data_IF_796579428685
#
_entry.id   IF_796579428685
#
_cell.length_a   1.000
_cell.length_b   1.000
_cell.length_c   1.000
_cell.angle_alpha   90.00
_cell.angle_beta   90.00
_cell.angle_gamma   90.00
#
_symmetry.space_group_name_H-M   'P 1'
#
loop_
_entity.id
_entity.type
_entity.pdbx_description
1 polymer ?
#
# COMPACT_ATOMS: atom_id res chain seq x y z
N UNK A 1 20.09 11.79 -5.96
CA UNK A 1 20.52 10.68 -6.05
C UNK A 1 21.17 9.40 -7.23
N UNK A 2 22.26 8.66 -6.66
CA UNK A 2 23.34 8.09 -8.01
C UNK A 2 21.93 6.59 -7.89
N UNK A 3 22.20 5.99 -9.04
CA UNK A 3 21.43 4.88 -9.53
C UNK A 3 22.31 3.87 -8.38
N UNK A 4 21.71 3.10 -7.83
CA UNK A 4 22.39 2.11 -6.59
C UNK A 4 21.79 0.60 -6.90
N UNK A 5 21.86 -0.34 -6.03
CA UNK A 5 21.29 -2.01 -6.62
C UNK A 5 20.17 -1.88 -6.22
N UNK A 6 19.73 -2.65 -7.45
CA UNK A 6 18.10 -3.14 -7.46
C UNK A 6 17.20 -3.18 -6.04
N UNK A 7 16.60 -2.38 -6.20
CA UNK A 7 15.65 -2.92 -5.11
C UNK A 7 14.58 -4.28 -5.29
N UNK A 8 14.01 -4.83 -4.12
CA UNK A 8 12.88 -5.80 -4.09
C UNK A 8 11.66 -4.78 -4.41
N UNK A 9 11.23 -5.09 -5.44
CA UNK A 9 9.34 -4.76 -5.27
C UNK A 9 8.84 -5.81 -6.25
N UNK A 10 7.62 -5.58 -6.04
CA UNK A 10 6.40 -6.87 -6.90
C UNK A 10 5.08 -6.01 -7.03
N UNK A 11 4.66 -6.06 -8.22
CA UNK A 11 3.69 -5.89 -8.62
C UNK A 11 1.87 -5.87 -7.76
N UNK A 12 1.69 -5.57 -7.37
CA UNK A 12 0.24 -5.13 -6.11
C UNK A 12 -1.03 -5.56 -6.74
N UNK A 13 -0.83 -4.76 -8.28
CA UNK A 13 -2.56 -5.10 -8.91
C UNK A 13 -2.43 -3.73 -9.95
N UNK A 14 -4.01 -3.96 -10.32
CA UNK A 14 -4.10 -2.39 -11.22
C UNK A 14 -4.96 -1.76 -10.07
N UNK A 15 -5.15 -0.61 -10.91
CA UNK A 15 -6.35 0.38 -10.88
C UNK A 15 -7.16 -0.25 -9.82
N UNK A 16 -7.83 -1.51 -10.14
CA UNK A 16 -9.00 -1.89 -9.81
C UNK A 16 -9.29 -2.09 -7.99
N UNK A 17 -7.75 -2.51 -7.45
CA UNK A 17 -7.73 -2.82 -6.36
C UNK A 17 -7.76 -1.51 -5.23
N UNK A 18 -7.32 -0.65 -6.12
CA UNK A 18 -7.67 1.01 -4.94
C UNK A 18 -8.98 0.78 -4.44
N UNK A 19 -9.11 1.19 -2.99
CA UNK A 19 -10.38 1.55 -2.52
C UNK A 19 -10.28 3.28 -1.60
N UNK A 20 -11.15 3.36 -2.17
CA UNK A 20 -11.11 5.34 -1.54
C UNK A 20 -11.11 5.56 -0.12
N UNK A 21 -10.68 6.61 0.50
CA UNK A 21 -10.61 7.37 1.71
C UNK A 21 -11.90 6.34 2.05
N UNK A 22 -12.18 6.38 3.44
CA UNK A 22 -13.06 6.35 4.40
C UNK A 22 -14.29 5.28 3.58
N UNK A 23 -13.60 4.40 2.78
CA UNK A 23 -14.28 3.02 2.32
C UNK A 23 -13.85 2.07 2.65
N UNK A 24 -14.41 0.78 3.14
CA UNK A 24 -14.22 -0.22 3.58
C UNK A 24 -13.11 -1.13 2.85
N UNK A 25 -11.92 -1.53 3.08
CA UNK A 25 -11.00 -2.27 2.97
C UNK A 25 -11.68 -3.84 3.04
N UNK A 26 -12.09 -4.55 2.08
CA UNK A 26 -12.38 -6.02 2.01
C UNK A 26 -11.36 -6.64 2.39
N UNK A 27 -11.60 -7.58 3.11
CA UNK A 27 -10.51 -9.03 3.83
C UNK A 27 -10.87 -10.60 2.76
N UNK A 28 -10.46 -10.68 1.52
CA UNK A 28 -10.80 -12.05 1.25
C UNK A 28 -11.28 -12.95 1.84
N UNK A 29 -12.07 -13.31 2.29
CA UNK A 29 -12.50 -15.20 2.72
C UNK A 29 -11.22 -16.03 3.21
N UNK A 30 -10.25 -16.45 2.32
CA UNK A 30 -9.14 -16.98 1.66
C UNK A 30 -7.78 -16.44 2.56
N UNK A 31 -8.09 -14.98 3.07
CA UNK A 31 -7.27 -14.37 3.97
C UNK A 31 -6.69 -15.32 5.32
N UNK A 32 -5.56 -15.12 5.75
CA UNK A 32 -5.13 -15.57 7.06
C UNK A 32 -4.58 -14.07 7.85
N UNK A 33 -4.88 -13.12 7.35
CA UNK A 33 -4.18 -11.98 8.39
C UNK A 33 -4.94 -10.85 7.38
N UNK A 34 -5.33 -9.59 8.35
CA UNK A 34 -5.89 -8.67 7.94
C UNK A 34 -5.24 -7.07 8.33
N UNK A 35 -3.61 -6.79 7.93
CA UNK A 35 -2.57 -6.41 8.31
C UNK A 35 -2.26 -4.73 7.54
N UNK A 36 -2.31 -3.82 8.03
CA UNK A 36 -2.08 -1.91 7.20
C UNK A 36 -0.33 -2.42 7.37
N UNK A 37 -0.15 -1.26 6.28
CA UNK A 37 1.31 -0.90 6.08
C UNK A 37 1.33 0.70 5.53
N UNK A 38 1.65 1.53 6.33
CA UNK A 38 1.65 2.74 6.61
C UNK A 38 2.80 2.86 6.16
N UNK A 39 2.51 4.02 4.96
CA UNK A 39 3.76 4.31 4.28
C UNK A 39 3.06 5.17 3.26
N UNK A 40 4.30 6.12 2.68
CA UNK A 40 4.36 7.46 1.62
C UNK A 40 4.18 6.24 0.43
N UNK A 41 3.61 7.07 -0.67
CA UNK A 41 3.10 7.20 -1.69
C UNK A 41 4.10 8.43 -2.78
N UNK A 42 4.05 7.49 -4.10
CA UNK A 42 4.42 8.35 -5.20
C UNK A 42 3.69 8.18 -6.34
N UNK A 43 3.15 9.43 -6.60
CA UNK A 43 2.08 9.15 -7.89
C UNK A 43 2.96 9.70 -9.40
N UNK A 44 2.52 9.04 -10.22
CA UNK A 44 3.69 8.84 -11.55
C UNK A 44 2.34 9.07 -12.41
N UNK A 45 2.40 9.83 -13.26
CA UNK A 45 2.04 9.62 -14.63
C UNK A 45 2.93 9.32 -16.47
N UNK A 46 2.68 8.98 -16.94
CA UNK A 46 3.48 8.85 -18.38
C UNK A 46 2.73 10.07 -19.17
N UNK A 47 3.76 11.01 -20.29
CA UNK A 47 3.44 11.74 -21.05
C UNK A 47 3.06 10.98 -22.14
N UNK A 48 2.22 11.51 -23.05
CA UNK A 48 2.14 10.75 -24.54
C UNK A 48 3.13 10.25 -25.34
N UNK A 49 4.70 10.58 -24.69
CA UNK A 49 5.43 9.85 -25.33
C UNK A 49 6.12 8.54 -24.76
N UNK A 50 5.40 8.80 -23.07
CA UNK A 50 5.63 7.59 -22.33
C UNK A 50 6.91 8.09 -21.20
N UNK A 51 7.13 9.38 -21.02
CA UNK A 51 8.13 10.08 -20.06
C UNK A 51 7.60 9.86 -19.10
N UNK A 52 7.57 9.13 -17.55
CA UNK A 52 6.87 9.41 -16.17
C UNK A 52 7.40 10.18 -15.73
N UNK A 53 6.11 11.54 -15.44
CA UNK A 53 6.39 12.67 -14.42
C UNK A 53 5.55 12.44 -13.27
N UNK A 54 6.73 12.54 -12.29
CA UNK A 54 5.78 12.30 -11.04
C UNK A 54 5.08 13.51 -10.72
N UNK A 55 4.22 13.65 -10.08
CA UNK A 55 2.65 14.14 -10.14
C UNK A 55 2.79 14.75 -8.33
N UNK A 56 3.48 13.78 -7.85
CA UNK A 56 3.27 14.26 -6.39
C UNK A 56 3.02 13.32 -5.39
N UNK A 57 2.62 13.22 -3.80
CA UNK A 57 2.53 12.29 -3.06
C UNK A 57 1.49 11.78 -2.19
N UNK A 58 1.38 11.12 -1.44
CA UNK A 58 -0.14 10.46 -0.72
C UNK A 58 0.55 9.99 0.47
N UNK A 59 -0.26 10.02 1.48
CA UNK A 59 -0.36 8.75 2.46
C UNK A 59 -0.92 7.71 1.90
N UNK A 60 -0.38 6.00 1.97
CA UNK A 60 -0.83 5.04 1.66
C UNK A 60 -1.31 4.22 3.00
N UNK A 61 -1.95 3.02 2.36
CA UNK A 61 -2.13 2.01 3.30
C UNK A 61 -1.83 0.77 2.10
N UNK A 62 -0.81 -0.28 2.31
CA UNK A 62 -0.38 -1.01 1.44
C UNK A 62 -0.66 -2.51 2.25
N UNK A 63 -2.02 -2.35 2.60
CA UNK A 63 -2.79 -3.53 3.21
C UNK A 63 -2.22 -5.11 2.52
N UNK A 64 -2.27 -5.71 3.26
CA UNK A 64 -1.23 -7.08 3.04
C UNK A 64 -1.74 -7.83 4.05
N UNK A 65 -1.46 -9.31 3.75
CA UNK A 65 -1.55 -10.60 5.12
C UNK A 65 -0.27 -11.42 5.33
N UNK A 66 0.42 -11.18 6.27
CA UNK A 66 1.61 -10.81 7.19
C UNK A 66 1.72 -12.25 7.57
N UNK A 67 0.57 -13.22 7.52
CA UNK A 67 0.86 -14.39 7.74
C UNK A 67 1.15 -15.28 6.77
N UNK A 68 0.67 -15.28 5.77
CA UNK A 68 1.18 -15.67 4.53
C UNK A 68 2.76 -15.14 4.00
N UNK A 69 2.84 -13.99 4.46
CA UNK A 69 4.46 -13.60 4.27
C UNK A 69 5.57 -13.98 4.96
N UNK A 70 5.13 -14.17 5.81
CA UNK A 70 5.97 -14.94 7.42
C UNK A 70 6.33 -16.35 7.27
N UNK A 71 5.22 -16.87 6.66
CA UNK A 71 4.85 -18.26 5.93
C UNK A 71 5.84 -19.12 5.06
N UNK A 72 6.13 -18.24 4.40
CA UNK A 72 7.61 -18.39 2.91
C UNK A 72 7.69 -17.03 2.98
N UNK A 73 9.11 -17.16 2.42
CA UNK A 73 9.24 -15.90 1.69
C UNK A 73 8.83 -15.37 0.19
N UNK A 74 8.75 -16.79 -0.24
CA UNK A 74 8.82 -16.59 -2.10
C UNK A 74 7.22 -16.42 -2.34
N UNK A 75 6.17 -15.96 -0.85
CA UNK A 75 4.80 -15.60 -1.24
C UNK A 75 4.74 -14.81 -0.76
N UNK A 76 5.93 -12.99 -0.70
CA UNK A 76 5.71 -12.50 -0.59
C UNK A 76 4.85 -11.73 -1.48
N UNK A 77 4.60 -11.78 -2.62
CA UNK A 77 4.01 -11.07 -3.79
C UNK A 77 2.83 -11.81 -3.57
N UNK A 78 2.45 -12.94 -3.48
CA UNK A 78 0.80 -12.94 -2.83
C UNK A 78 0.35 -12.69 -1.83
N UNK A 79 1.07 -12.62 -0.74
CA UNK A 79 0.59 -11.77 0.29
C UNK A 79 0.48 -9.83 0.41
N UNK A 80 0.41 -9.74 -1.22
CA UNK A 80 0.53 -8.34 -1.25
C UNK A 80 -0.57 -8.34 -2.54
N UNK A 81 -1.43 -9.40 -3.08
CA UNK A 81 -2.76 -9.37 -4.14
C UNK A 81 -3.67 -9.28 -2.40
N UNK A 82 -3.73 -7.75 -2.42
CA UNK A 82 -5.13 -7.59 -1.44
C UNK A 82 -5.17 -5.75 -2.37
N UNK A 83 -6.43 -5.37 -1.87
CA UNK A 83 -6.77 -4.39 -1.90
C UNK A 83 -5.20 -3.68 -1.40
N UNK A 84 -5.84 -2.01 -1.66
CA UNK A 84 -4.72 -0.45 -0.80
C UNK A 84 -5.34 0.76 -1.08
N UNK A 85 -4.93 1.58 -0.23
CA UNK A 85 -5.64 3.29 -0.27
C UNK A 85 -4.60 3.60 0.01
N UNK A 86 -4.85 4.83 -0.89
CA UNK A 86 -3.61 6.17 -0.77
C UNK A 86 -4.93 7.24 -0.70
N UNK A 87 -4.68 8.63 -0.33
CA UNK A 87 -4.97 9.63 -0.27
C UNK A 87 -5.18 10.16 1.61
N UNK A 88 -5.76 11.10 1.89
CA UNK A 88 -7.23 11.60 0.48
C UNK A 88 -6.14 13.04 -0.11
N UNK A 89 -5.28 13.61 0.66
CA UNK A 89 -4.72 14.82 -0.26
C UNK A 89 -3.21 14.19 -0.95
N UNK A 90 -3.18 15.53 -1.84
CA UNK A 90 -2.17 14.99 -2.55
C UNK A 90 -0.55 16.29 -1.86
N UNK A 91 0.51 15.78 -1.65
CA UNK A 91 1.45 16.45 -1.96
C UNK A 91 2.25 17.07 -2.99
N UNK A 92 2.11 18.22 -3.71
CA UNK A 92 2.74 18.75 -5.12
C UNK A 92 4.02 19.35 -4.36
N UNK A 93 4.95 19.59 -5.31
CA UNK A 93 6.51 19.59 -5.22
C UNK A 93 7.28 18.57 -4.84
N UNK A 94 8.24 19.53 -3.78
CA UNK A 94 9.45 18.38 -3.10
C UNK A 94 9.03 17.82 -2.04
N UNK A 95 9.12 16.74 -1.84
CA UNK A 95 9.05 16.01 -0.07
C UNK A 95 10.42 16.26 0.55
N UNK A 96 9.66 16.41 2.04
CA UNK A 96 10.67 16.60 3.07
C UNK A 96 11.23 15.33 3.42
N UNK A 97 12.36 15.36 3.84
CA UNK A 97 13.14 14.19 3.52
C UNK A 97 13.20 13.48 5.07
N UNK A 98 12.99 13.92 5.67
CA UNK A 98 12.44 13.25 7.11
C UNK A 98 11.11 13.70 7.66
N UNK A 99 10.16 12.50 7.46
CA UNK A 99 8.61 12.81 7.96
C UNK A 99 8.52 11.25 9.25
N UNK A 100 7.92 12.11 10.07
CA UNK A 100 7.40 10.58 11.07
C UNK A 100 5.53 10.71 11.34
N UNK A 101 5.01 9.86 11.07
CA UNK A 101 4.01 9.67 11.31
C UNK A 101 3.17 8.86 12.31
N UNK A 102 1.69 8.99 12.54
CA UNK A 102 1.06 7.53 13.40
C UNK A 102 0.68 7.00 12.61
N UNK A 103 0.40 5.74 12.84
CA UNK A 103 -0.32 4.43 12.52
C UNK A 103 -1.09 3.74 13.68
N UNK A 104 -2.73 3.92 13.55
CA UNK A 104 -3.78 3.55 14.51
C UNK A 104 -4.58 2.77 14.24
N UNK A 105 -5.13 1.87 14.89
CA UNK A 105 -6.09 1.00 15.16
C UNK A 105 -7.15 1.27 15.58
N UNK A 106 -8.42 1.64 15.47
CA UNK A 106 -9.89 1.59 16.62
C UNK A 106 -10.48 0.69 16.49
N UNK A 107 -11.27 0.12 17.28
CA UNK A 107 -12.39 -0.34 17.55
C UNK A 107 -13.43 0.39 18.29
N UNK A 108 -14.88 0.14 18.13
CA UNK A 108 -15.72 1.19 18.62
C UNK A 108 -15.53 2.02 18.92
N UNK A 109 -14.38 3.11 18.13
CA UNK A 109 -13.82 4.51 18.26
C UNK A 109 -13.06 4.29 19.40
N UNK A 110 -12.59 3.33 20.07
CA UNK A 110 -11.45 3.32 20.93
C UNK A 110 -10.15 2.78 20.57
N UNK A 111 -9.03 3.59 20.74
CA UNK A 111 -7.35 3.18 20.10
C UNK A 111 -7.43 1.73 20.70
N UNK A 112 -7.41 1.04 20.06
CA UNK A 112 -6.84 -0.36 19.94
C UNK A 112 -5.26 -0.76 20.22
N UNK A 113 -4.48 -0.08 18.49
CA UNK A 113 -3.38 0.19 18.76
C UNK A 113 -2.68 1.07 17.82
N UNK A 114 -1.42 1.98 18.51
CA UNK A 114 -1.13 3.00 17.69
C UNK A 114 0.70 3.22 18.19
N UNK A 115 1.08 3.49 17.06
CA UNK A 115 3.00 3.68 16.96
C UNK A 115 3.14 4.26 16.00
N UNK A 116 4.18 4.80 16.01
CA UNK A 116 4.67 6.44 14.87
C UNK A 116 5.58 5.13 14.33
N UNK A 117 5.04 5.95 12.81
CA UNK A 117 6.43 5.56 11.36
C UNK A 117 7.09 6.57 11.18
N UNK A 118 8.24 6.11 10.64
CA UNK A 118 9.21 6.83 9.73
C UNK A 118 9.16 6.82 8.71
N UNK A 119 9.31 7.89 7.31
CA UNK A 119 9.19 7.97 5.89
C UNK A 119 10.13 8.95 5.98
N UNK A 120 9.93 9.15 4.13
CA UNK A 120 10.70 10.55 3.18
C UNK A 120 12.20 9.77 3.18
N UNK A 121 12.78 10.09 2.02
CA UNK A 121 13.47 9.88 1.42
C UNK A 121 15.50 9.60 2.84
N UNK A 122 15.01 9.99 3.76
CA UNK A 122 16.58 10.21 4.49
C UNK A 122 16.02 8.70 5.55
N UNK A 123 14.75 7.79 5.51
CA UNK A 123 14.72 6.91 6.19
C UNK A 123 13.99 5.77 5.19
N UNK A 124 14.77 6.04 4.08
CA UNK A 124 13.97 4.86 3.22
C UNK A 124 15.89 4.02 3.22
N UNK A 125 15.91 2.69 2.63
CA UNK A 125 17.08 2.21 2.24
C UNK A 125 17.17 2.31 1.12
N UNK A 126 16.19 2.90 0.17
CA UNK A 126 16.73 3.15 -1.65
C UNK A 126 16.84 4.56 -1.48
N UNK A 127 17.00 5.44 -2.43
CA UNK A 127 16.69 6.73 -2.75
C UNK A 127 15.30 6.70 -3.98
N UNK A 128 14.84 7.64 -3.35
CA UNK A 128 13.69 7.57 -5.20
C UNK A 128 14.08 7.61 -6.45
N UNK A 129 14.97 8.02 -6.61
CA UNK A 129 15.73 8.21 -7.68
C UNK A 129 16.59 6.81 -8.23
N UNK A 130 16.95 6.13 -7.33
CA UNK A 130 16.88 4.72 -7.55
C UNK A 130 15.63 3.75 -7.65
N UNK A 131 14.95 4.04 -6.86
CA UNK A 131 13.39 3.02 -7.13
C UNK A 131 13.03 3.80 -8.49
N UNK A 132 12.55 4.76 -8.50
CA UNK A 132 12.38 5.51 -10.10
C UNK A 132 12.89 4.90 -11.18
N UNK A 133 14.32 4.95 -11.20
CA UNK A 133 15.17 4.45 -12.80
C UNK A 133 14.81 3.01 -12.23
N UNK A 134 14.87 2.17 -11.28
CA UNK A 134 14.54 0.29 -11.38
C UNK A 134 13.27 -0.09 -11.97
N UNK A 135 12.42 0.51 -11.81
CA UNK A 135 10.82 0.34 -12.20
C UNK A 135 10.92 1.22 -13.31
N UNK A 136 10.87 2.12 -13.96
CA UNK A 136 10.58 2.79 -15.26
C UNK A 136 11.90 2.54 -16.07
N UNK A 137 13.41 1.70 -16.02
CA UNK A 137 14.21 0.96 -16.97
C UNK A 137 13.44 -0.35 -17.87
N UNK A 138 11.90 -0.25 -17.48
CA UNK A 138 11.12 -1.74 -18.03
C UNK A 138 10.20 -0.85 -19.17
N UNK A 139 10.60 -1.26 -20.31
CA UNK A 139 9.70 -0.54 -21.20
C UNK A 139 7.88 -1.02 -21.03
N UNK A 140 7.22 -2.05 -20.51
CA UNK A 140 6.62 -2.06 -20.20
C UNK A 140 5.29 -1.47 -18.85
N UNK A 141 6.48 -0.51 -18.57
CA UNK A 141 5.38 0.59 -17.51
C UNK A 141 6.01 1.72 -17.78
N UNK A 142 6.36 2.23 -19.17
CA UNK A 142 6.11 2.91 -19.93
C UNK A 142 5.26 3.62 -21.17
N UNK A 143 3.64 2.92 -20.75
CA UNK A 143 2.83 3.23 -22.10
C UNK A 143 2.50 4.61 -21.89
N UNK A 144 2.21 5.33 -22.91
CA UNK A 144 1.26 6.59 -22.48
C UNK A 144 0.19 6.66 -22.16
N UNK A 145 0.06 7.25 -21.04
CA UNK A 145 -1.15 7.86 -20.07
C UNK A 145 -1.27 6.95 -18.89
N UNK A 146 -0.81 5.83 -18.78
CA UNK A 146 -0.34 4.82 -17.68
C UNK A 146 -0.64 5.95 -16.19
N UNK A 147 -0.84 5.72 -15.03
CA UNK A 147 -0.72 6.18 -13.85
C UNK A 147 -0.29 5.08 -12.86
N UNK A 148 0.60 5.48 -12.32
CA UNK A 148 1.73 4.53 -11.81
C UNK A 148 1.41 5.11 -9.90
N UNK A 149 1.33 3.93 -9.41
CA UNK A 149 0.90 4.48 -7.66
C UNK A 149 1.97 3.74 -7.30
N UNK A 150 3.76 4.16 -6.20
CA UNK A 150 4.43 3.32 -5.84
C UNK A 150 4.13 3.76 -4.34
N UNK A 151 4.10 2.69 -3.68
CA UNK A 151 4.43 2.20 -1.82
C UNK A 151 5.86 2.41 -2.01
N UNK A 152 6.15 3.09 -0.60
CA UNK A 152 7.69 2.58 -0.69
C UNK A 152 8.30 2.29 0.73
N UNK A 153 7.11 1.05 1.09
CA UNK A 153 7.99 0.54 2.48
C UNK A 153 7.69 0.97 3.50
N UNK A 154 7.19 0.27 4.35
CA UNK A 154 7.39 0.24 5.88
C UNK A 154 7.86 -0.65 6.80
N UNK A 155 8.48 0.38 8.21
CA UNK A 155 9.05 -0.94 9.36
C UNK A 155 8.04 -1.04 10.32
N UNK A 156 6.92 -0.18 10.33
CA UNK A 156 5.97 -0.35 11.54
C UNK A 156 4.78 -0.93 11.06
N UNK A 157 4.55 -2.16 11.66
CA UNK A 157 3.23 -2.81 11.79
C UNK A 157 2.52 -3.10 12.56
N UNK A 158 1.61 -3.44 13.13
CA UNK A 158 0.44 -3.85 14.19
C UNK A 158 0.39 -5.48 14.37
N UNK A 159 0.96 -5.84 13.05
CA UNK A 159 1.12 -7.69 13.02
C UNK A 159 2.46 -7.78 14.18
N UNK A 160 3.47 -7.02 13.71
CA UNK A 160 4.67 -7.20 15.03
C UNK A 160 4.11 -7.40 16.69
N UNK A 161 3.22 -6.67 16.70
CA UNK A 161 2.67 -6.40 18.69
C UNK A 161 1.38 -7.76 18.19
N UNK A 162 1.08 -8.27 17.34
CA UNK A 162 0.28 -9.79 17.54
C UNK A 162 -1.21 -9.27 17.81
N UNK A 163 -1.40 -8.07 16.97
CA UNK A 163 -2.68 -7.64 17.16
C UNK A 163 -3.48 -7.68 15.87
N UNK A 164 -4.59 -8.82 16.22
CA UNK A 164 -5.77 -9.33 15.25
C UNK A 164 -6.88 -8.53 15.16
N UNK A 165 -6.73 -8.11 13.59
CA UNK A 165 -7.85 -6.98 13.15
C UNK A 165 -9.17 -8.02 13.42
N UNK A 166 -10.47 -7.36 13.05
CA UNK A 166 -11.87 -7.69 13.34
C UNK A 166 -12.47 -6.91 12.50
N UNK A 167 -13.92 -7.44 12.01
CA UNK A 167 -14.61 -7.19 10.98
C UNK A 167 -15.09 -5.62 12.34
N UNK A 168 -15.29 -4.18 11.09
CA UNK A 168 -15.17 -3.23 11.87
C UNK A 168 -14.51 -2.03 12.68
N UNK A 169 -13.76 -2.94 12.27
CA UNK A 169 -12.06 -1.91 13.05
C UNK A 169 -11.87 -0.69 11.92
N UNK A 170 -11.24 -0.28 12.25
CA UNK A 170 -10.63 1.16 11.09
C UNK A 170 -9.16 1.88 11.57
N UNK A 171 -8.64 1.32 9.78
CA UNK A 171 -7.34 1.46 10.27
C UNK A 171 -7.41 3.29 9.62
N UNK A 172 -6.36 4.29 10.15
CA UNK A 172 -5.65 5.60 10.75
C UNK A 172 -4.36 5.73 10.56
N UNK A 173 -3.94 6.29 9.15
CA UNK A 173 -2.60 6.39 8.81
C UNK A 173 -2.66 8.16 8.70
N UNK A 174 -1.62 8.40 9.55
CA UNK A 174 -1.85 10.05 9.64
C UNK A 174 -0.09 10.59 9.58
N UNK A 175 0.49 11.81 8.63
CA UNK A 175 1.28 12.19 8.26
C UNK A 175 0.77 13.66 8.37
N UNK A 176 1.50 14.60 9.06
CA UNK A 176 1.06 15.50 9.74
C UNK A 176 1.52 16.82 8.65
N UNK A 177 2.39 16.58 7.46
CA UNK A 177 2.61 17.15 6.28
C UNK A 177 1.38 16.97 5.36
N UNK A 178 0.64 15.88 5.43
CA UNK A 178 -0.43 16.14 4.44
C UNK A 178 -1.96 16.42 5.23
N UNK A 179 -1.80 16.51 6.10
CA UNK A 179 -3.21 17.88 6.76
C UNK A 179 -4.38 16.34 7.23
N UNK A 180 -4.73 15.66 6.19
CA UNK A 180 -6.05 14.72 6.49
C UNK A 180 -5.10 13.25 6.49
N UNK A 181 -5.91 12.53 7.92
CA UNK A 181 -5.41 11.34 8.00
C UNK A 181 -6.51 10.38 6.70
N UNK A 182 -5.67 9.20 6.36
CA UNK A 182 -5.78 8.06 5.52
C UNK A 182 -7.04 7.45 6.66
N UNK A 183 -8.05 6.89 6.38
CA UNK A 183 -8.91 6.16 6.89
C UNK A 183 -9.77 5.11 6.34
N UNK A 184 -9.80 4.05 6.73
CA UNK A 184 -10.32 2.97 5.94
C UNK A 184 -10.80 1.61 7.04
N UNK A 185 -12.12 1.81 7.10
CA UNK A 185 -13.01 0.66 7.83
C UNK A 185 -12.46 -0.65 7.59
N UNK A 186 -12.35 -1.80 8.02
CA UNK A 186 -12.06 -3.26 7.59
C UNK A 186 -13.42 -3.93 7.58
N UNK A 187 -13.76 -4.82 6.53
CA UNK A 187 -14.92 -5.31 6.51
C UNK A 187 -14.37 -7.38 5.56
N UNK A 188 -14.69 -8.25 6.19
CA UNK A 188 -14.47 -9.40 6.43
C UNK A 188 -15.45 -10.27 4.79
N UNK A 189 -14.68 -10.17 3.95
CA UNK A 189 -15.95 -11.32 2.96
C UNK A 189 -16.48 -12.51 3.74
N UNK A 190 -17.64 -12.96 3.52
CA UNK A 190 -18.13 -14.17 4.57
C UNK A 190 -17.61 -15.50 3.21
N UNK A 191 -17.42 -16.64 4.06
CA UNK A 191 -17.37 -17.51 3.49
C UNK A 191 -18.17 -18.60 2.09
N UNK A 192 -19.27 -18.14 2.55
CA UNK A 192 -20.63 -18.17 1.67
C UNK A 192 -20.60 -17.44 0.08
N UNK A 193 -19.73 -16.28 -0.16
CA UNK A 193 -19.31 -15.56 -1.02
C UNK A 193 -18.22 -16.50 -1.58
N UNK A 194 -17.88 -17.52 -1.32
CA UNK A 194 -16.46 -17.97 -2.12
C UNK A 194 -17.15 -18.99 -3.02
N UNK A 195 -18.55 -19.59 -3.04
CA UNK A 195 -19.19 -20.40 -4.10
C UNK A 195 -19.44 -19.39 -5.39
N UNK A 196 -19.50 -18.20 -5.05
CA UNK A 196 -19.00 -17.22 -6.73
C UNK A 196 -17.36 -17.31 -7.48
N UNK A 197 -16.92 -17.78 -6.71
CA UNK A 197 -15.53 -18.10 -7.43
C UNK A 197 -15.52 -19.41 -8.54
N UNK A 198 -15.63 -19.77 -9.62
CA UNK A 198 -15.17 -20.33 -10.35
C UNK A 198 -14.51 -21.44 -9.66
N UNK A 199 -15.56 -22.52 -9.80
CA UNK A 199 -14.46 -23.85 -8.94
C UNK A 199 -13.50 -24.85 -9.44
N UNK A 200 -13.90 -24.46 -10.71
CA UNK A 200 -13.41 -25.23 -12.57
C UNK A 200 -13.00 -24.18 -13.58
N UNK A 201 -12.14 -24.21 -13.85
CA UNK A 201 -11.92 -23.51 -15.25
C UNK A 201 -12.79 -24.20 -16.56
N UNK A 202 -13.95 -23.74 -16.97
CA UNK A 202 -14.65 -23.84 -18.31
C UNK A 202 -13.46 -24.08 -19.72
N UNK A 203 -13.68 -24.92 -20.23
CA UNK A 203 -13.23 -25.60 -21.48
C UNK A 203 -14.22 -25.19 -22.86
N UNK A 204 -13.52 -24.53 -23.44
CA UNK A 204 -13.96 -23.97 -24.79
C UNK A 204 -13.95 -24.67 -25.85
#
# INVERSE_FOLDING_TARGET
>A
GQVGAQPEWFYKGDGSIVVAPETAISVPAFAEDAGEEPELVGLYLNDANGQPHRIGYAVGNEFSDHITERANYLWLAHSKLRACSYGPELLIGELPQHLEGTSRITREGQTLWEKPFLTGEANMAHSLANLEHHHFKYAQFRAPGDLHVHFFGTATLSFADQIKVQEGDRFEIELPAFGRALRNPVAFESHDNQAEQPSAMAVL
#
